data_IF_733043355617
#
_entry.id   IF_733043355617
#
_cell.length_a   1.000
_cell.length_b   1.000
_cell.length_c   1.000
_cell.angle_alpha   90.00
_cell.angle_beta   90.00
_cell.angle_gamma   90.00
#
_symmetry.space_group_name_H-M   'P 1'
#
loop_
_entity.id
_entity.type
_entity.pdbx_description
1 polymer ?
#
# COMPACT_ATOMS: atom_id res chain seq x y z
N UNK A 1 36.80 0.42 -0.39
CA UNK A 1 36.27 0.08 0.43
C UNK A 1 36.66 1.00 1.48
N UNK A 2 35.35 1.63 2.07
CA UNK A 2 35.62 2.74 3.10
C UNK A 2 35.91 2.35 4.38
N UNK A 3 36.62 2.66 5.30
CA UNK A 3 37.27 2.28 6.29
C UNK A 3 36.74 3.01 7.34
N UNK A 4 36.01 2.66 8.38
CA UNK A 4 35.76 3.54 9.39
C UNK A 4 36.28 3.49 11.04
N UNK A 5 37.06 4.26 11.27
CA UNK A 5 37.42 4.28 12.94
C UNK A 5 36.84 4.54 13.95
N UNK A 6 36.64 4.03 14.83
CA UNK A 6 36.20 4.27 16.68
C UNK A 6 36.77 3.80 17.59
N UNK A 7 37.32 4.77 18.62
CA UNK A 7 38.52 4.28 19.36
C UNK A 7 37.62 4.69 21.00
N UNK A 8 37.69 3.68 22.07
CA UNK A 8 36.92 4.46 23.34
C UNK A 8 37.57 3.35 24.09
N UNK A 9 37.53 3.88 25.68
CA UNK A 9 37.27 2.68 26.90
C UNK A 9 36.23 1.94 26.84
N UNK A 10 34.78 2.33 26.57
CA UNK A 10 33.96 1.01 26.40
C UNK A 10 33.61 0.22 27.82
N UNK A 11 34.35 1.09 28.92
CA UNK A 11 34.05 -0.08 30.06
C UNK A 11 32.69 -0.60 30.43
N UNK A 12 31.45 0.35 30.29
CA UNK A 12 30.08 -0.44 30.23
C UNK A 12 29.76 -0.30 28.68
N UNK A 13 29.36 -0.89 28.04
CA UNK A 13 28.05 -1.02 26.98
C UNK A 13 26.75 -1.10 27.03
N UNK A 14 26.66 0.63 26.70
CA UNK A 14 25.54 1.07 26.69
C UNK A 14 24.83 1.67 25.24
N UNK A 15 23.30 1.76 25.12
CA UNK A 15 22.95 2.19 24.31
C UNK A 15 23.59 3.11 23.37
N UNK A 16 23.84 4.40 24.33
CA UNK A 16 24.81 5.14 23.22
C UNK A 16 26.19 4.74 22.43
N UNK A 17 26.73 3.96 22.89
CA UNK A 17 28.16 3.59 22.56
C UNK A 17 27.76 2.61 21.42
N UNK A 18 26.38 2.03 21.29
CA UNK A 18 25.76 1.14 19.90
C UNK A 18 25.37 1.98 18.87
N UNK A 19 24.43 3.47 19.27
CA UNK A 19 24.57 3.94 18.50
C UNK A 19 25.56 4.69 17.67
N UNK A 20 26.73 5.05 18.48
CA UNK A 20 28.01 5.60 17.99
C UNK A 20 28.58 4.95 16.88
N UNK A 21 28.55 3.40 17.35
CA UNK A 21 28.98 2.47 16.30
C UNK A 21 28.07 2.48 14.90
N UNK A 22 26.65 2.01 14.95
CA UNK A 22 26.15 2.20 14.18
C UNK A 22 26.29 3.09 13.30
N UNK A 23 26.15 4.84 13.40
CA UNK A 23 26.64 5.94 12.88
C UNK A 23 27.84 5.74 12.33
N UNK A 24 28.80 4.87 12.94
CA UNK A 24 30.11 4.65 12.19
C UNK A 24 29.96 4.21 11.04
N UNK A 25 28.92 2.97 11.55
CA UNK A 25 29.00 2.02 10.43
C UNK A 25 28.38 2.53 9.02
N UNK A 26 27.27 3.41 9.41
CA UNK A 26 26.74 3.93 7.84
C UNK A 26 27.33 4.94 7.64
N UNK A 27 28.34 5.75 7.92
CA UNK A 27 29.51 6.33 7.24
C UNK A 27 30.37 5.80 6.53
N UNK A 28 30.62 4.28 6.24
CA UNK A 28 31.02 3.57 5.60
C UNK A 28 30.89 2.49 5.54
N UNK A 29 31.57 1.52 4.96
CA UNK A 29 31.45 -0.17 4.78
C UNK A 29 32.20 -0.93 5.68
N UNK A 30 33.09 -0.73 6.26
CA UNK A 30 34.14 -0.98 7.16
C UNK A 30 34.32 -0.55 8.56
N UNK A 31 33.81 -1.43 9.38
CA UNK A 31 33.78 -0.71 10.85
C UNK A 31 35.00 -1.25 11.79
N UNK A 32 35.97 -0.46 12.04
CA UNK A 32 36.88 -0.94 12.93
C UNK A 32 36.96 -0.07 14.39
N UNK A 33 36.97 -0.54 15.51
CA UNK A 33 36.87 -0.10 16.94
C UNK A 33 37.93 -0.60 17.03
N UNK A 34 39.18 0.18 18.04
CA UNK A 34 39.98 0.57 18.82
C UNK A 34 39.86 0.40 20.51
N UNK A 35 39.79 -0.75 21.12
CA UNK A 35 39.43 -1.02 22.85
C UNK A 35 40.79 -0.31 23.32
N UNK A 36 40.84 0.76 23.55
CA UNK A 36 42.08 1.24 24.58
C UNK A 36 42.30 0.32 25.54
N UNK A 37 43.63 -0.44 25.61
CA UNK A 37 44.60 -0.78 26.42
C UNK A 37 43.87 -0.65 28.23
N UNK A 38 44.43 -1.50 28.96
CA UNK A 38 44.38 -1.34 30.36
C UNK A 38 45.40 0.08 30.78
N UNK A 39 46.38 -0.03 30.38
CA UNK A 39 47.11 0.81 30.60
C UNK A 39 46.88 2.25 30.07
N UNK A 40 46.19 2.41 29.29
CA UNK A 40 45.49 3.95 28.70
C UNK A 40 44.24 3.83 29.43
N UNK A 41 43.55 3.51 29.46
CA UNK A 41 42.27 3.30 30.02
C UNK A 41 42.42 3.55 31.93
N UNK A 42 42.85 3.31 32.32
CA UNK A 42 43.14 2.77 34.09
C UNK A 42 42.19 1.72 33.95
N UNK A 43 41.55 1.88 35.82
CA UNK A 43 41.35 0.75 36.58
C UNK A 43 39.73 0.98 36.12
N UNK A 44 39.20 -0.11 35.74
CA UNK A 44 37.69 -0.52 35.55
C UNK A 44 37.80 -1.97 35.14
N UNK A 45 36.91 -2.22 34.30
CA UNK A 45 36.26 -3.42 33.44
C UNK A 45 37.86 -3.68 32.54
N UNK A 46 38.53 -5.16 32.54
CA UNK A 46 39.46 -5.68 32.04
C UNK A 46 39.27 -5.42 29.99
N UNK A 47 39.95 -5.18 29.32
CA UNK A 47 40.24 -5.13 28.67
C UNK A 47 39.89 -6.40 27.46
N UNK A 48 39.77 -7.31 28.17
CA UNK A 48 39.72 -8.55 26.97
C UNK A 48 38.07 -8.40 27.04
N UNK A 49 37.16 -7.97 28.50
CA UNK A 49 35.86 -8.08 28.45
C UNK A 49 35.42 -7.18 27.73
N UNK A 50 36.01 -5.75 27.21
CA UNK A 50 35.07 -4.64 26.52
C UNK A 50 35.09 -4.89 25.45
N UNK A 51 36.51 -6.16 25.00
CA UNK A 51 37.01 -6.27 23.44
C UNK A 51 35.75 -6.82 23.01
N UNK A 52 35.41 -8.47 24.34
CA UNK A 52 34.53 -9.22 24.02
C UNK A 52 32.91 -8.77 23.71
N UNK A 53 32.65 -7.53 24.24
CA UNK A 53 31.51 -7.00 24.41
C UNK A 53 31.32 -5.95 23.28
N UNK A 54 32.29 -5.86 22.41
CA UNK A 54 32.77 -4.59 21.15
C UNK A 54 32.30 -5.80 19.98
N UNK A 55 33.44 -6.98 20.16
CA UNK A 55 32.90 -7.98 18.59
C UNK A 55 31.66 -8.82 18.86
N UNK A 56 30.59 -8.77 19.88
CA UNK A 56 29.46 -9.34 19.91
C UNK A 56 28.63 -8.12 19.33
N UNK A 57 29.22 -6.73 19.40
CA UNK A 57 28.54 -5.67 18.20
C UNK A 57 28.16 -5.94 16.96
N UNK A 58 26.59 -5.99 16.18
CA UNK A 58 26.50 -6.88 14.67
C UNK A 58 26.85 -5.94 13.57
N UNK A 59 27.62 -4.58 14.24
CA UNK A 59 27.38 -3.87 13.29
C UNK A 59 29.03 -3.41 13.00
N UNK A 60 30.16 -4.37 14.01
CA UNK A 60 31.33 -4.15 13.71
C UNK A 60 32.33 -5.40 13.31
N UNK A 61 33.10 -4.58 12.14
CA UNK A 61 33.83 -5.55 11.38
C UNK A 61 35.02 -6.55 12.27
N UNK A 62 36.01 -5.43 12.74
CA UNK A 62 36.84 -5.77 13.39
C UNK A 62 36.85 -4.79 14.55
N UNK A 63 37.56 -5.41 15.72
CA UNK A 63 37.97 -5.10 17.11
C UNK A 63 39.19 -5.31 17.50
N UNK A 64 39.93 -4.84 18.01
CA UNK A 64 41.41 -5.11 18.46
C UNK A 64 41.66 -4.08 19.97
N UNK A 65 42.67 -4.48 20.78
CA UNK A 65 43.32 -4.32 21.83
C UNK A 65 44.22 -2.80 21.04
N UNK A 66 43.89 -1.67 21.72
CA UNK A 66 44.54 -0.55 21.54
C UNK A 66 45.66 -0.16 21.94
N UNK A 67 46.85 -0.20 21.97
CA UNK A 67 47.67 -0.25 22.99
C UNK A 67 48.75 0.93 22.45
N UNK A 68 48.15 1.61 21.47
CA UNK A 68 49.18 2.63 21.13
C UNK A 68 48.17 3.70 21.12
N UNK A 69 48.52 5.61 21.06
CA UNK A 69 47.99 7.00 21.07
C UNK A 69 47.05 6.18 19.54
N UNK A 70 45.40 6.90 19.30
CA UNK A 70 44.63 6.55 18.59
C UNK A 70 45.67 7.84 17.03
N UNK A 71 46.00 8.73 17.61
CA UNK A 71 46.76 9.19 16.43
C UNK A 71 47.91 8.31 15.82
N UNK A 72 48.75 7.70 16.43
CA UNK A 72 49.31 6.36 15.49
C UNK A 72 48.63 5.84 14.78
N UNK A 73 47.71 5.08 15.69
CA UNK A 73 47.42 4.08 14.52
C UNK A 73 46.63 5.09 13.34
N UNK A 74 45.88 5.92 13.36
CA UNK A 74 45.19 6.60 12.21
C UNK A 74 46.20 7.04 11.04
N UNK A 75 47.64 7.64 11.57
CA UNK A 75 48.72 7.48 10.88
C UNK A 75 49.12 6.12 10.17
N UNK A 76 49.39 5.24 10.36
CA UNK A 76 49.57 3.82 10.41
C UNK A 76 48.75 3.07 9.39
N UNK A 77 46.92 3.16 9.58
CA UNK A 77 46.16 2.64 8.66
C UNK A 77 45.38 3.47 7.91
N UNK A 78 45.58 5.00 8.07
CA UNK A 78 44.78 5.57 7.20
C UNK A 78 43.29 5.31 6.76
N UNK A 79 42.92 5.45 8.19
CA UNK A 79 41.17 5.31 8.20
C UNK A 79 40.53 6.40 7.15
N UNK A 80 39.38 5.82 5.94
CA UNK A 80 38.99 7.64 5.25
C UNK A 80 37.90 8.03 6.40
N UNK A 81 37.37 7.58 7.04
CA UNK A 81 36.23 8.13 8.30
C UNK A 81 36.94 8.12 9.83
N UNK A 82 36.99 9.31 11.09
CA UNK A 82 37.21 8.36 12.51
C UNK A 82 35.83 9.30 12.95
N UNK A 83 35.62 9.00 13.73
CA UNK A 83 34.26 9.23 14.77
C UNK A 83 34.34 9.29 15.83
N UNK A 84 34.45 10.40 16.35
CA UNK A 84 34.14 10.44 17.98
C UNK A 84 32.76 11.11 18.97
N UNK A 85 32.59 10.52 19.93
CA UNK A 85 31.63 11.32 20.54
C UNK A 85 31.40 12.53 20.73
N UNK A 86 30.59 13.19 20.19
CA UNK A 86 29.97 14.67 20.15
C UNK A 86 30.98 15.49 21.84
N UNK A 87 30.75 14.77 22.61
CA UNK A 87 31.62 15.09 23.97
C UNK A 87 32.72 16.06 23.55
N UNK A 88 33.64 15.16 22.68
CA UNK A 88 34.98 15.54 21.96
C UNK A 88 34.72 16.75 20.74
N UNK A 89 33.68 17.40 20.37
CA UNK A 89 33.24 18.21 19.25
C UNK A 89 34.39 19.69 19.49
N UNK A 90 34.22 19.73 20.90
CA UNK A 90 35.00 21.47 20.93
C UNK A 90 36.26 21.10 21.75
N UNK A 91 36.42 20.20 21.68
CA UNK A 91 38.09 19.93 22.35
C UNK A 91 38.98 19.92 21.11
N UNK A 92 40.22 20.21 21.35
CA UNK A 92 41.21 20.08 20.32
C UNK A 92 41.24 18.47 20.02
N UNK A 93 41.42 18.50 18.83
CA UNK A 93 40.99 17.25 18.15
C UNK A 93 42.64 16.97 17.05
N UNK A 94 43.37 16.70 17.53
CA UNK A 94 45.06 16.25 16.61
C UNK A 94 45.02 15.16 15.31
N UNK A 95 43.49 14.22 15.97
CA UNK A 95 43.27 13.42 14.40
C UNK A 95 43.12 13.92 13.27
N UNK A 96 42.07 15.47 13.55
CA UNK A 96 41.64 16.18 12.42
C UNK A 96 43.15 16.64 11.48
N UNK A 97 44.11 17.16 12.13
CA UNK A 97 45.24 17.73 11.43
C UNK A 97 45.54 16.27 10.64
N UNK A 98 45.53 15.08 11.23
CA UNK A 98 46.48 14.12 10.24
C UNK A 98 45.72 13.67 8.95
N UNK A 99 44.67 13.78 9.48
CA UNK A 99 43.50 13.34 8.62
C UNK A 99 43.50 13.99 7.45
N UNK A 100 43.80 15.46 7.97
CA UNK A 100 43.77 16.59 5.90
C UNK A 100 44.80 16.37 5.48
N UNK A 101 46.02 15.70 6.03
CA UNK A 101 47.16 15.37 5.17
C UNK A 101 46.69 14.12 4.02
N UNK A 102 45.38 13.29 4.24
CA UNK A 102 45.73 12.25 3.19
C UNK A 102 43.88 12.81 2.82
N UNK A 103 43.16 13.28 2.86
CA UNK A 103 41.58 13.37 2.94
C UNK A 103 40.71 12.95 3.68
N UNK A 104 41.12 12.05 4.31
CA UNK A 104 40.08 11.23 5.56
C UNK A 104 39.03 12.55 6.08
N UNK A 105 37.94 12.18 7.04
CA UNK A 105 36.96 12.84 7.63
C UNK A 105 37.05 12.84 8.82
N UNK A 106 36.50 13.61 9.99
CA UNK A 106 36.56 13.67 11.64
C UNK A 106 34.98 14.03 11.51
N UNK A 107 33.95 12.55 12.09
CA UNK A 107 33.03 12.99 12.48
C UNK A 107 32.96 12.84 13.96
N UNK A 108 31.44 13.81 14.24
CA UNK A 108 31.29 13.88 15.68
C UNK A 108 29.86 13.21 16.09
N UNK A 109 29.41 12.18 16.75
CA UNK A 109 27.84 12.05 17.59
C UNK A 109 27.74 11.64 18.50
N UNK A 110 26.65 12.19 18.96
CA UNK A 110 26.00 12.17 20.15
C UNK A 110 25.13 10.69 20.48
N UNK A 111 24.82 9.98 19.78
CA UNK A 111 23.93 8.74 19.26
C UNK A 111 22.73 9.11 19.66
N UNK A 112 21.88 9.97 18.96
CA UNK A 112 20.66 9.91 19.31
C UNK A 112 19.68 9.45 19.11
N UNK A 113 18.46 8.98 20.06
CA UNK A 113 17.60 8.14 19.63
C UNK A 113 16.94 8.09 18.51
N UNK A 114 17.70 7.84 17.59
CA UNK A 114 16.68 7.29 16.86
C UNK A 114 17.11 5.48 16.53
N UNK A 115 16.09 4.92 17.31
CA UNK A 115 15.71 3.19 17.20
C UNK A 115 15.78 3.68 15.52
N UNK A 116 16.56 3.03 14.63
CA UNK A 116 16.48 2.82 13.35
C UNK A 116 15.18 2.72 12.71
N UNK A 117 14.84 3.86 12.28
CA UNK A 117 13.16 4.48 12.13
C UNK A 117 12.80 3.55 10.92
N UNK A 118 13.79 2.89 9.88
CA UNK A 118 13.79 1.43 9.01
C UNK A 118 12.98 0.37 9.93
N UNK A 119 14.10 0.01 11.27
CA UNK A 119 12.98 -0.73 11.78
C UNK A 119 11.62 -1.30 12.43
N UNK A 120 11.52 -0.11 13.14
CA UNK A 120 10.58 0.31 13.53
C UNK A 120 9.20 0.17 12.45
N UNK A 121 9.52 1.43 11.45
CA UNK A 121 8.52 0.84 10.31
C UNK A 121 8.30 -0.18 9.53
N UNK A 122 9.33 -1.07 9.23
CA UNK A 122 9.09 -2.46 9.10
C UNK A 122 8.37 -3.14 9.92
N UNK A 123 8.44 -3.00 10.96
CA UNK A 123 7.43 -4.34 12.42
C UNK A 123 6.24 -3.52 12.00
N UNK A 124 5.64 -1.94 11.64
CA UNK A 124 4.45 -1.46 11.65
C UNK A 124 4.45 -2.28 10.43
N UNK A 125 4.83 -2.00 9.67
CA UNK A 125 4.24 -2.47 7.90
C UNK A 125 4.09 -3.68 7.98
N UNK A 126 4.63 -4.85 8.72
CA UNK A 126 4.38 -6.43 8.78
C UNK A 126 3.48 -6.76 9.69
N UNK A 127 3.23 -6.02 10.64
CA UNK A 127 2.04 -6.17 11.76
C UNK A 127 0.61 -6.28 11.60
N UNK A 128 -0.09 -7.46 11.00
CA UNK A 128 -1.58 -8.12 10.34
C UNK A 128 -2.02 -7.76 12.33
N UNK A 129 -2.78 -7.26 12.49
CA UNK A 129 -3.82 -7.54 13.45
C UNK A 129 -5.31 -8.35 12.64
N UNK A 130 -4.95 -9.48 13.26
CA UNK A 130 -6.32 -9.92 12.79
C UNK A 130 -7.18 -9.63 13.98
N UNK A 131 -8.82 -9.11 13.49
CA UNK A 131 -9.53 -9.10 14.57
C UNK A 131 -10.86 -8.81 13.55
N UNK A 132 -10.87 -9.47 13.23
CA UNK A 132 -12.63 -9.37 12.40
C UNK A 132 -13.79 -9.40 13.37
N UNK A 133 -15.08 -9.00 13.56
CA UNK A 133 -15.92 -8.45 14.62
C UNK A 133 -17.37 -9.28 13.62
N UNK A 134 -17.72 -10.41 13.58
CA UNK A 134 -18.66 -11.33 12.70
C UNK A 134 -19.91 -10.27 13.09
N UNK A 135 -20.78 -10.15 12.39
CA UNK A 135 -22.30 -9.90 12.23
C UNK A 135 -23.45 -10.80 12.30
N UNK A 136 -23.14 -11.62 13.52
CA UNK A 136 -24.09 -12.48 14.24
C UNK A 136 -25.56 -12.51 13.87
N UNK A 137 -26.47 -11.62 14.06
CA UNK A 137 -27.42 -10.91 13.59
C UNK A 137 -27.56 -11.19 11.84
N UNK A 138 -26.68 -10.20 11.05
CA UNK A 138 -26.90 -10.43 9.62
C UNK A 138 -27.04 -11.92 9.21
N UNK A 139 -26.15 -12.94 9.78
CA UNK A 139 -26.18 -14.17 9.21
C UNK A 139 -27.17 -14.78 9.91
N UNK A 140 -27.49 -14.69 10.75
CA UNK A 140 -28.89 -15.53 11.43
C UNK A 140 -30.10 -15.07 10.91
N UNK A 141 -29.92 -13.49 10.57
CA UNK A 141 -31.49 -12.67 9.69
C UNK A 141 -31.58 -13.83 7.72
N UNK A 142 -30.10 -13.63 7.37
CA UNK A 142 -30.15 -14.36 6.22
C UNK A 142 -30.05 -16.23 6.06
N UNK A 143 -30.27 -16.71 7.24
CA UNK A 143 -30.08 -17.88 7.54
C UNK A 143 -28.39 -18.51 6.65
N UNK A 144 -27.68 -17.57 6.79
CA UNK A 144 -26.27 -18.33 6.19
C UNK A 144 -25.40 -18.82 7.29
N UNK A 145 -24.54 -20.23 6.27
CA UNK A 145 -24.14 -21.13 6.99
C UNK A 145 -22.93 -20.29 6.52
N UNK A 146 -21.66 -20.77 7.47
CA UNK A 146 -19.56 -20.27 7.54
C UNK A 146 -19.18 -21.06 6.20
N UNK A 147 -19.74 -22.60 6.14
CA UNK A 147 -19.48 -23.53 5.77
C UNK A 147 -20.04 -23.45 4.21
N UNK A 148 -20.79 -22.50 3.67
CA UNK A 148 -21.52 -22.54 2.41
C UNK A 148 -20.96 -21.21 1.85
N UNK A 149 -20.86 -20.30 2.45
CA UNK A 149 -19.37 -18.96 2.40
C UNK A 149 -17.73 -19.38 2.04
N UNK A 150 -17.39 -20.74 2.50
CA UNK A 150 -15.98 -21.18 2.06
C UNK A 150 -16.17 -21.63 1.01
N UNK A 151 -17.45 -22.46 0.51
CA UNK A 151 -17.62 -23.28 -0.72
C UNK A 151 -17.91 -22.35 -1.63
N UNK A 152 -18.47 -21.13 -1.80
CA UNK A 152 -18.35 -19.97 -2.54
C UNK A 152 -16.85 -19.45 -2.64
N UNK A 153 -16.03 -19.17 -2.07
CA UNK A 153 -14.80 -19.25 -2.13
C UNK A 153 -14.07 -19.46 -2.84
N UNK A 154 -14.03 -21.21 -2.50
CA UNK A 154 -13.48 -22.18 -3.33
C UNK A 154 -13.97 -22.33 -4.68
N UNK A 155 -14.67 -21.65 -4.94
CA UNK A 155 -15.42 -21.73 -6.43
C UNK A 155 -14.36 -20.41 -7.49
N UNK A 156 -13.99 -19.44 -6.63
CA UNK A 156 -13.45 -18.23 -7.73
C UNK A 156 -12.58 -19.01 -7.71
N UNK A 157 -11.91 -20.15 -8.22
CA UNK A 157 -10.83 -20.98 -9.24
C UNK A 157 -11.63 -21.51 -10.03
N UNK A 158 -12.78 -21.13 -10.50
CA UNK A 158 -13.37 -21.35 -12.12
C UNK A 158 -13.36 -20.40 -12.40
N UNK A 159 -13.71 -18.86 -11.75
CA UNK A 159 -13.85 -17.98 -12.66
C UNK A 159 -12.64 -17.25 -13.77
N UNK A 160 -12.94 -16.74 -15.37
CA UNK A 160 -12.30 -15.34 -15.48
C UNK A 160 -12.87 -14.67 -15.53
N UNK A 161 -11.66 -13.74 -14.80
CA UNK A 161 -12.11 -12.35 -14.70
C UNK A 161 -11.85 -10.99 -15.62
N UNK A 162 -12.62 -10.25 -16.13
CA UNK A 162 -11.81 -9.21 -16.93
C UNK A 162 -12.36 -8.03 -16.23
N UNK A 163 -10.90 -7.88 -15.50
CA UNK A 163 -10.94 -6.15 -14.64
C UNK A 163 -10.48 -5.18 -16.38
N UNK A 164 -11.24 -4.13 -16.16
CA UNK A 164 -10.75 -2.81 -17.27
C UNK A 164 -11.34 -1.77 -16.22
N UNK A 165 -10.14 -1.22 -16.24
CA UNK A 165 -10.37 0.81 -15.59
C UNK A 165 -9.14 1.34 -15.59
N UNK A 166 -9.23 2.20 -14.53
CA UNK A 166 -7.95 3.21 -14.71
C UNK A 166 -7.02 2.57 -13.59
N UNK A 167 -5.70 2.70 -14.14
CA UNK A 167 -4.56 2.22 -13.35
C UNK A 167 -3.77 3.31 -12.77
N UNK A 168 -3.83 3.14 -11.18
CA UNK A 168 -2.58 3.79 -10.04
C UNK A 168 -1.62 3.43 -10.09
N UNK A 169 -0.52 4.17 -9.51
CA UNK A 169 0.69 3.58 -8.92
C UNK A 169 0.60 4.65 -7.51
N UNK A 170 0.22 3.77 -6.05
CA UNK A 170 0.68 4.69 -5.24
C UNK A 170 1.78 4.41 -4.39
N UNK A 171 2.30 5.99 -4.14
CA UNK A 171 3.89 5.81 -3.28
C UNK A 171 3.76 6.50 -1.98
N UNK A 172 4.23 5.47 -1.52
CA UNK A 172 3.93 5.87 0.05
C UNK A 172 5.57 6.33 0.04
N UNK A 173 5.68 7.69 1.03
CA UNK A 173 7.05 8.60 1.38
C UNK A 173 7.01 8.66 2.39
N UNK A 174 7.85 7.79 3.16
CA UNK A 174 7.71 7.94 4.86
C UNK A 174 8.84 8.64 4.78
N UNK A 175 8.44 9.66 6.00
CA UNK A 175 9.65 10.80 6.28
C UNK A 175 9.18 11.15 7.71
N UNK A 176 11.03 11.69 7.88
CA UNK A 176 10.67 12.06 9.48
C UNK A 176 10.60 14.07 9.36
N UNK A 177 10.02 14.42 10.66
CA UNK A 177 9.35 15.49 10.93
C UNK A 177 10.60 16.25 11.63
N UNK A 178 11.56 17.41 10.45
CA UNK A 178 12.12 18.29 11.08
C UNK A 178 12.13 19.73 11.96
N UNK A 179 11.00 19.90 11.79
CA UNK A 179 10.65 20.53 12.18
C UNK A 179 9.58 21.77 11.54
N UNK A 180 9.06 22.97 11.95
CA UNK A 180 9.04 24.53 10.83
C UNK A 180 10.21 25.06 10.25
N UNK A 181 9.97 25.53 9.10
CA UNK A 181 11.10 25.99 8.16
C UNK A 181 11.02 27.83 9.04
N UNK A 182 11.62 27.87 9.27
CA UNK A 182 12.17 29.57 9.31
C UNK A 182 12.18 30.75 7.94
N UNK A 183 12.17 29.88 6.82
CA UNK A 183 12.10 30.66 5.56
C UNK A 183 10.60 31.10 5.00
N UNK A 184 9.74 30.22 5.36
CA UNK A 184 8.49 29.98 4.99
C UNK A 184 7.86 28.98 6.15
N UNK A 185 6.39 29.86 6.60
CA UNK A 185 5.92 28.85 7.82
C UNK A 185 4.88 27.32 7.01
N UNK A 186 5.65 26.86 6.67
CA UNK A 186 6.14 25.29 6.18
C UNK A 186 6.56 24.02 7.27
N UNK A 187 6.40 22.86 7.44
CA UNK A 187 6.72 21.83 7.53
C UNK A 187 7.94 21.40 6.90
N UNK A 188 9.30 20.92 7.42
CA UNK A 188 10.01 20.39 6.84
C UNK A 188 10.05 18.96 7.71
N UNK A 189 10.55 17.73 6.41
CA UNK A 189 10.42 16.63 6.67
C UNK A 189 12.14 16.27 5.44
N UNK A 190 12.29 15.23 6.85
CA UNK A 190 13.32 13.90 5.74
C UNK A 190 12.90 13.19 5.12
N UNK A 191 12.69 12.73 3.56
CA UNK A 191 12.55 11.16 3.44
C UNK A 191 13.36 10.32 4.12
N UNK A 192 12.39 8.98 4.68
CA UNK A 192 13.34 7.97 5.26
C UNK A 192 12.93 6.58 4.26
N UNK A 193 12.15 6.89 3.78
CA UNK A 193 11.90 4.85 2.79
C UNK A 193 10.81 5.54 1.89
N UNK A 194 10.84 4.77 0.40
CA UNK A 194 9.80 4.97 -0.01
C UNK A 194 9.51 3.52 -0.56
N UNK A 195 7.79 3.22 -0.35
CA UNK A 195 7.28 2.30 -0.94
C UNK A 195 6.09 2.20 -1.92
N UNK A 196 6.17 1.83 -2.75
CA UNK A 196 5.11 1.43 -4.40
C UNK A 196 4.31 0.56 -4.29
N UNK A 197 2.76 0.91 -4.47
CA UNK A 197 1.95 -0.19 -4.52
C UNK A 197 1.19 0.13 -5.39
N UNK A 198 0.45 -1.15 -6.39
CA UNK A 198 -0.29 -1.04 -7.08
C UNK A 198 -1.38 -0.73 -6.88
N UNK A 199 -2.58 0.60 -7.57
CA UNK A 199 -3.19 0.72 -6.73
C UNK A 199 -4.14 1.01 -8.62
N UNK A 200 -5.86 1.27 -8.25
CA UNK A 200 -6.62 2.16 -8.97
C UNK A 200 -7.31 0.19 -9.42
N UNK A 201 -7.31 0.59 -10.61
CA UNK A 201 -8.30 -0.87 -11.61
C UNK A 201 -6.86 -1.79 -11.49
N UNK A 202 -6.14 -1.59 -11.27
CA UNK A 202 -4.80 -2.69 -11.65
C UNK A 202 -4.88 -3.61 -9.97
N UNK A 203 -5.12 -2.94 -8.96
CA UNK A 203 -5.23 -3.41 -7.64
C UNK A 203 -6.98 -4.36 -7.42
N UNK A 204 -7.55 -3.84 -7.94
CA UNK A 204 -9.10 -4.72 -8.75
C UNK A 204 -8.67 -6.31 -8.98
N UNK A 205 -7.65 -5.93 -9.87
CA UNK A 205 -7.34 -7.10 -10.83
C UNK A 205 -6.34 -8.08 -9.99
N UNK A 206 -5.68 -7.48 -9.11
CA UNK A 206 -4.63 -8.30 -8.09
C UNK A 206 -5.75 -9.26 -7.46
N UNK A 207 -6.38 -8.43 -6.51
CA UNK A 207 -7.21 -9.25 -5.69
C UNK A 207 -7.78 -10.68 -5.81
N UNK A 208 -8.69 -10.27 -7.43
CA UNK A 208 -9.35 -11.07 -8.28
C UNK A 208 -8.54 -12.22 -8.35
N UNK A 209 -7.06 -12.14 -8.61
CA UNK A 209 -6.13 -12.87 -9.16
C UNK A 209 -5.57 -13.53 -7.73
N UNK A 210 -5.65 -12.96 -6.92
CA UNK A 210 -5.07 -13.49 -5.51
C UNK A 210 -6.47 -14.36 -4.64
N UNK A 211 -8.00 -13.72 -4.99
CA UNK A 211 -8.81 -14.88 -4.74
C UNK A 211 -9.23 -15.83 -4.76
N UNK A 212 -8.90 -16.07 -6.23
CA UNK A 212 -8.12 -16.82 -6.98
C UNK A 212 -8.62 -17.58 -8.44
N UNK A 213 -9.09 -16.60 -9.22
CA UNK A 213 -9.60 -16.26 -10.33
C UNK A 213 -8.43 -16.72 -11.37
N UNK A 214 -8.61 -16.77 -12.63
CA UNK A 214 -7.87 -16.47 -14.07
C UNK A 214 -8.61 -14.81 -14.03
N UNK A 215 -7.63 -14.07 -14.27
CA UNK A 215 -7.69 -12.62 -14.46
C UNK A 215 -7.10 -11.93 -15.93
N UNK A 216 -8.04 -11.58 -16.70
CA UNK A 216 -7.09 -10.06 -17.94
C UNK A 216 -7.95 -8.84 -17.35
N UNK A 217 -6.33 -8.52 -17.46
CA UNK A 217 -6.70 -6.61 -17.30
C UNK A 217 -6.35 -5.41 -18.64
N UNK A 218 -7.46 -5.04 -18.24
CA UNK A 218 -7.07 -3.76 -19.45
C UNK A 218 -7.14 -2.74 -18.63
N UNK A 219 -5.81 -1.57 -18.99
CA UNK A 219 -5.61 -0.04 -18.82
C UNK A 219 -4.47 0.86 -19.63
N UNK A 220 -5.10 1.50 -18.96
CA UNK A 220 -4.33 2.77 -20.35
C UNK A 220 -3.28 3.50 -19.30
N UNK A 221 -1.76 3.40 -19.59
CA UNK A 221 -1.06 3.94 -18.99
C UNK A 221 0.27 4.97 -19.85
N UNK A 222 1.09 5.66 -19.23
CA UNK A 222 1.78 6.38 -19.52
C UNK A 222 3.08 5.75 -20.18
N UNK A 223 4.10 6.29 -20.94
CA UNK A 223 5.17 5.64 -21.80
C UNK A 223 6.63 6.06 -20.41
N UNK A 224 6.72 5.61 -19.01
CA UNK A 224 7.44 6.13 -17.81
C UNK A 224 7.70 4.33 -17.23
N UNK A 225 8.44 4.72 -16.15
CA UNK A 225 9.27 3.80 -15.44
C UNK A 225 7.58 3.04 -14.48
N UNK A 226 6.62 4.08 -14.03
CA UNK A 226 5.37 3.28 -13.25
C UNK A 226 4.88 2.34 -14.14
N UNK A 227 4.63 2.60 -15.33
CA UNK A 227 4.14 1.40 -16.38
C UNK A 227 4.55 0.22 -16.22
N UNK A 228 6.13 0.52 -16.61
CA UNK A 228 7.10 -1.23 -16.06
C UNK A 228 6.63 -1.67 -14.42
N UNK A 229 7.21 -0.76 -13.81
CA UNK A 229 6.31 -1.62 -12.55
C UNK A 229 5.32 -1.97 -12.25
N UNK A 230 4.06 -1.40 -13.03
CA UNK A 230 2.93 -2.25 -13.18
C UNK A 230 2.61 -3.66 -13.84
N UNK A 231 3.08 -3.23 -14.70
CA UNK A 231 3.34 -4.85 -15.70
C UNK A 231 3.99 -5.53 -15.31
N UNK A 232 5.08 -5.57 -14.37
CA UNK A 232 5.80 -6.72 -13.88
C UNK A 232 5.29 -6.96 -12.21
N UNK A 233 4.47 -6.11 -12.03
CA UNK A 233 4.22 -6.54 -10.70
C UNK A 233 2.90 -7.21 -11.24
N UNK A 234 1.89 -7.23 -12.15
CA UNK A 234 0.69 -8.01 -12.24
C UNK A 234 1.38 -9.37 -13.02
N UNK A 235 2.52 -9.23 -14.15
CA UNK A 235 3.36 -10.24 -14.66
C UNK A 235 3.44 -11.52 -13.50
N UNK A 236 4.10 -10.82 -12.56
CA UNK A 236 4.49 -11.72 -10.64
C UNK A 236 3.46 -12.49 -10.50
N UNK A 237 2.00 -11.71 -10.30
CA UNK A 237 0.80 -12.61 -9.86
C UNK A 237 0.20 -13.75 -11.15
N UNK A 238 1.10 -13.49 -12.42
CA UNK A 238 -0.07 -14.44 -13.52
C UNK A 238 -0.77 -13.82 -14.55
N UNK A 239 -0.69 -12.41 -13.82
CA UNK A 239 -2.18 -11.57 -14.56
C UNK A 239 -1.87 -11.33 -15.93
N UNK A 240 -2.55 -11.73 -16.99
CA UNK A 240 -2.82 -11.37 -18.63
C UNK A 240 -2.75 -9.66 -18.82
N UNK A 241 -2.29 -8.94 -18.58
CA UNK A 241 -2.45 -7.29 -18.39
C UNK A 241 -2.22 -6.84 -20.53
N UNK A 242 -3.75 -6.26 -20.90
CA UNK A 242 -3.23 -5.44 -21.90
C UNK A 242 -3.03 -3.81 -21.54
N UNK A 243 -2.14 -3.01 -21.36
CA UNK A 243 -1.76 -2.46 -21.16
C UNK A 243 -1.59 -1.37 -22.48
N UNK A 244 -2.07 -0.22 -22.73
CA UNK A 244 -2.19 0.57 -23.99
C UNK A 244 -1.42 1.49 -23.60
N UNK A 245 -0.31 2.26 -24.26
CA UNK A 245 0.29 3.14 -23.54
C UNK A 245 -0.20 4.75 -24.32
N UNK A 246 0.06 5.75 -23.64
CA UNK A 246 -0.36 6.88 -24.41
C UNK A 246 0.64 8.01 -23.94
N UNK A 247 1.48 8.40 -24.81
CA UNK A 247 2.44 9.21 -24.36
C UNK A 247 1.58 10.82 -24.30
N UNK A 248 0.24 10.95 -24.61
CA UNK A 248 -0.26 12.37 -24.02
C UNK A 248 -0.27 12.34 -22.12
N UNK A 249 -0.30 11.02 -21.59
CA UNK A 249 -0.71 11.51 -20.21
C UNK A 249 1.03 10.66 -19.45
N UNK A 250 1.18 10.88 -18.05
CA UNK A 250 1.65 10.00 -17.27
C UNK A 250 0.70 8.83 -17.25
N UNK A 251 1.70 7.53 -16.38
CA UNK A 251 1.10 6.42 -15.78
C UNK A 251 0.26 7.28 -14.26
N UNK A 252 -0.89 7.41 -14.42
CA UNK A 252 -1.39 7.79 -13.09
C UNK A 252 -0.47 7.41 -11.51
N UNK A 253 0.05 8.76 -10.70
CA UNK A 253 0.85 8.40 -9.71
C UNK A 253 0.46 9.02 -8.50
N UNK A 254 0.19 8.64 -7.68
CA UNK A 254 -0.52 9.22 -6.07
C UNK A 254 0.85 9.53 -5.35
N UNK A 255 1.54 9.91 -5.11
CA UNK A 255 2.61 10.23 -3.45
C UNK A 255 2.02 10.49 -2.40
N UNK A 256 2.49 10.32 -1.56
CA UNK A 256 2.11 10.31 -0.03
C UNK A 256 2.90 10.27 0.86
N UNK A 257 3.22 11.63 1.29
CA UNK A 257 3.96 12.11 2.09
C UNK A 257 3.95 11.87 3.63
N UNK A 258 4.35 11.31 4.57
CA UNK A 258 3.63 10.94 5.77
C UNK A 258 4.86 10.79 7.45
N UNK A 259 4.40 11.15 8.35
CA UNK A 259 5.48 10.82 9.64
C UNK A 259 4.42 10.47 10.43
N UNK A 260 5.01 9.30 11.49
CA UNK A 260 4.38 9.21 12.15
C UNK A 260 2.94 8.61 11.88
N UNK A 261 2.64 7.95 11.01
CA UNK A 261 1.61 7.06 10.71
C UNK A 261 0.60 8.30 10.29
N UNK A 262 0.63 9.35 9.94
CA UNK A 262 0.04 10.27 9.21
C UNK A 262 0.33 10.78 8.22
N UNK A 263 -0.61 11.04 6.79
CA UNK A 263 -0.12 11.46 5.64
C UNK A 263 -0.03 13.28 5.92
N UNK A 264 0.60 14.07 5.33
CA UNK A 264 1.33 15.52 5.60
C UNK A 264 0.85 16.01 4.34
N UNK A 265 1.15 15.24 3.03
CA UNK A 265 0.88 15.79 1.91
C UNK A 265 0.48 14.88 1.02
N UNK A 266 -0.06 15.26 -0.11
CA UNK A 266 -0.54 14.38 -1.39
C UNK A 266 -0.40 14.99 -2.45
N UNK A 267 0.10 14.10 -3.17
CA UNK A 267 0.71 15.17 -4.67
C UNK A 267 0.39 13.92 -5.80
N UNK A 268 -0.54 14.55 -6.68
CA UNK A 268 -0.69 13.32 -7.65
C UNK A 268 -0.70 14.10 -8.93
N UNK A 269 0.19 12.82 -9.67
CA UNK A 269 0.66 13.13 -11.34
C UNK A 269 -0.19 12.59 -11.70
N UNK A 270 -0.69 13.17 -12.88
CA UNK A 270 -1.59 12.70 -13.63
C UNK A 270 -2.48 14.06 -14.55
N UNK A 271 -3.28 13.47 -15.69
CA UNK A 271 -3.36 14.00 -16.47
C UNK A 271 -4.78 13.66 -17.27
N UNK A 272 -5.84 14.28 -16.69
CA UNK A 272 -7.20 13.98 -17.09
C UNK A 272 -7.91 14.44 -18.69
N UNK A 273 -8.03 13.36 -19.30
CA UNK A 273 -8.47 13.40 -20.78
C UNK A 273 -8.99 12.09 -21.58
N UNK A 274 -10.35 12.25 -21.70
CA UNK A 274 -10.39 10.59 -22.70
C UNK A 274 -9.30 10.58 -23.31
N UNK A 275 -9.26 9.05 -23.40
CA UNK A 275 -8.65 8.29 -24.26
C UNK A 275 -8.61 8.96 -25.79
N UNK A 276 -7.71 8.56 -26.87
CA UNK A 276 -7.78 8.99 -28.08
C UNK A 276 -9.28 7.45 -28.45
N UNK A 277 -9.87 7.97 -29.78
CA UNK A 277 -10.36 6.87 -30.58
C UNK A 277 -9.83 5.52 -31.37
N UNK A 278 -8.39 5.86 -31.12
CA UNK A 278 -7.70 4.55 -31.85
C UNK A 278 -7.47 3.71 -30.63
N UNK A 279 -7.32 3.96 -29.57
CA UNK A 279 -7.15 3.52 -28.06
C UNK A 279 -8.47 3.29 -27.71
N UNK A 280 -9.69 3.52 -27.79
CA UNK A 280 -11.01 2.99 -27.70
C UNK A 280 -11.47 1.84 -28.31
N UNK A 281 -11.14 1.88 -29.99
CA UNK A 281 -11.09 0.90 -30.77
C UNK A 281 -10.09 -0.43 -30.29
N UNK A 282 -9.04 -0.09 -29.97
CA UNK A 282 -7.79 -1.04 -29.20
C UNK A 282 -8.68 -2.02 -28.07
N UNK A 283 -9.16 -0.93 -27.51
CA UNK A 283 -10.00 -1.72 -26.08
C UNK A 283 -10.80 -2.46 -26.37
N UNK A 284 -11.39 -2.29 -27.26
CA UNK A 284 -12.71 -2.91 -27.94
C UNK A 284 -12.72 -3.97 -28.98
N UNK A 285 -11.44 -4.09 -29.51
CA UNK A 285 -11.25 -5.12 -30.35
C UNK A 285 -10.57 -6.33 -29.26
N UNK A 286 -9.68 -5.84 -27.95
CA UNK A 286 -9.01 -6.91 -27.02
C UNK A 286 -10.42 -7.01 -26.13
N UNK A 287 -11.27 -6.63 -25.85
CA UNK A 287 -12.57 -6.91 -25.05
C UNK A 287 -13.21 -8.78 -26.02
N UNK A 288 -13.36 -8.06 -27.36
CA UNK A 288 -14.24 -8.54 -28.48
C UNK A 288 -13.64 -10.31 -28.56
N UNK A 289 -12.40 -10.10 -28.39
CA UNK A 289 -11.39 -11.60 -28.86
C UNK A 289 -11.46 -12.19 -27.15
N UNK A 290 -11.59 -11.56 -25.97
CA UNK A 290 -11.73 -12.64 -24.99
C UNK A 290 -13.34 -13.01 -24.96
N UNK A 291 -14.45 -12.03 -25.14
CA UNK A 291 -15.51 -12.25 -24.27
C UNK A 291 -16.23 -13.09 -24.61
N UNK A 292 -15.81 -14.20 -25.04
CA UNK A 292 -16.59 -15.66 -25.01
C UNK A 292 -16.22 -16.70 -24.00
N UNK A 293 -14.95 -16.14 -23.20
CA UNK A 293 -14.90 -17.10 -22.17
C UNK A 293 -14.50 -16.58 -20.40
N UNK A 294 -14.88 -15.18 -20.74
CA UNK A 294 -15.23 -14.29 -19.19
C UNK A 294 -16.51 -14.60 -18.82
N UNK A 295 -16.44 -14.49 -17.30
CA UNK A 295 -17.78 -15.03 -16.62
C UNK A 295 -17.80 -13.74 -15.71
N UNK A 296 -17.14 -12.61 -15.11
CA UNK A 296 -17.42 -11.78 -14.77
C UNK A 296 -16.50 -10.22 -15.04
N UNK A 297 -17.09 -8.70 -15.91
CA UNK A 297 -16.45 -8.10 -15.89
C UNK A 297 -16.95 -7.18 -15.11
N UNK A 298 -15.63 -6.35 -14.32
CA UNK A 298 -15.26 -5.33 -13.61
C UNK A 298 -14.94 -3.80 -14.04
N UNK A 299 -15.41 -2.97 -13.87
CA UNK A 299 -15.76 -1.92 -13.89
C UNK A 299 -14.86 -1.01 -13.23
N UNK A 300 -13.89 -0.19 -12.90
CA UNK A 300 -13.17 0.20 -11.94
C UNK A 300 -12.65 1.52 -12.30
N UNK A 301 -13.38 2.42 -12.41
CA UNK A 301 -13.35 4.19 -12.71
C UNK A 301 -13.06 5.30 -11.84
N UNK A 302 -12.03 5.56 -11.79
CA UNK A 302 -10.91 6.40 -10.98
C UNK A 302 -11.26 8.25 -12.01
N UNK A 303 -12.31 8.09 -12.71
CA UNK A 303 -12.44 9.18 -13.57
C UNK A 303 -10.99 9.76 -14.52
N UNK A 304 -10.04 9.21 -14.57
CA UNK A 304 -9.44 9.35 -15.28
C UNK A 304 -9.23 9.31 -16.68
N UNK A 305 -10.60 8.97 -17.30
CA UNK A 305 -10.78 9.22 -18.81
C UNK A 305 -10.24 7.95 -19.94
N UNK A 306 -9.88 6.92 -19.49
CA UNK A 306 -10.09 5.62 -19.98
C UNK A 306 -11.95 5.12 -19.84
N UNK A 307 -12.72 5.02 -19.39
CA UNK A 307 -13.92 4.59 -19.10
C UNK A 307 -14.82 5.33 -19.93
N UNK A 308 -15.00 5.57 -20.95
CA UNK A 308 -15.44 6.53 -22.05
C UNK A 308 -16.65 5.98 -21.99
N UNK A 309 -18.25 6.60 -21.94
CA UNK A 309 -19.22 6.57 -22.34
C UNK A 309 -19.32 5.39 -24.03
N UNK A 310 -18.57 5.63 -24.79
CA UNK A 310 -18.44 4.63 -25.93
C UNK A 310 -18.00 3.56 -25.35
N UNK A 311 -16.96 3.65 -24.53
CA UNK A 311 -16.30 2.07 -24.10
C UNK A 311 -17.44 1.45 -23.33
N UNK A 312 -17.75 2.08 -22.22
CA UNK A 312 -18.61 1.20 -21.43
C UNK A 312 -20.14 0.86 -22.11
N UNK A 313 -20.77 1.29 -23.05
CA UNK A 313 -21.92 0.87 -23.39
C UNK A 313 -21.71 -0.19 -24.88
N UNK A 314 -20.12 0.13 -24.95
CA UNK A 314 -20.29 -0.95 -26.10
C UNK A 314 -20.05 -2.95 -25.29
N UNK A 315 -18.90 -2.42 -24.78
CA UNK A 315 -18.57 -3.51 -23.39
C UNK A 315 -19.69 -4.15 -22.76
N UNK A 316 -20.78 -3.58 -22.49
CA UNK A 316 -21.80 -3.41 -21.61
C UNK A 316 -22.69 -3.83 -22.69
N UNK A 317 -22.75 -3.91 -23.72
CA UNK A 317 -23.72 -4.38 -24.97
C UNK A 317 -23.24 -5.97 -25.21
N UNK A 318 -21.95 -6.19 -25.13
CA UNK A 318 -21.42 -7.34 -25.16
C UNK A 318 -21.80 -8.47 -24.22
N UNK A 319 -21.20 -8.04 -23.19
CA UNK A 319 -21.99 -8.80 -21.93
C UNK A 319 -23.47 -9.03 -21.72
N UNK A 320 -24.00 -8.46 -21.91
CA UNK A 320 -25.62 -8.83 -22.05
C UNK A 320 -25.50 -10.02 -23.16
N UNK A 321 -25.00 -9.32 -23.79
CA UNK A 321 -25.68 -10.30 -25.17
C UNK A 321 -25.15 -12.20 -25.13
N UNK A 322 -24.09 -11.83 -24.07
CA UNK A 322 -23.53 -13.02 -23.34
C UNK A 322 -23.75 -13.70 -21.95
N UNK A 323 -25.22 -12.98 -21.00
CA UNK A 323 -25.43 -12.82 -20.24
C UNK A 323 -23.55 -13.25 -18.87
N UNK A 324 -23.25 -12.55 -19.53
CA UNK A 324 -22.09 -11.97 -18.66
C UNK A 324 -22.18 -11.26 -17.17
N UNK A 325 -21.91 -11.31 -16.27
CA UNK A 325 -22.21 -10.81 -14.26
C UNK A 325 -20.89 -9.21 -14.75
N UNK A 326 -21.84 -8.28 -14.35
CA UNK A 326 -20.72 -7.08 -15.05
C UNK A 326 -21.11 -6.37 -13.33
N UNK A 327 -20.09 -6.00 -12.95
CA UNK A 327 -20.03 -4.85 -11.61
C UNK A 327 -19.49 -3.60 -12.04
N UNK A 328 -19.67 -2.82 -11.39
CA UNK A 328 -18.94 -1.48 -11.99
C UNK A 328 -18.11 -0.52 -10.31
N UNK A 329 -17.71 0.28 -10.11
CA UNK A 329 -17.57 1.34 -9.68
C UNK A 329 -17.14 2.81 -9.94
N UNK A 330 -17.70 3.94 -9.53
CA UNK A 330 -16.99 5.35 -10.21
C UNK A 330 -16.44 5.92 -9.11
N UNK A 331 -15.18 6.37 -8.63
CA UNK A 331 -14.70 6.72 -7.87
C UNK A 331 -14.57 8.18 -7.52
N UNK A 332 -15.43 8.71 -6.33
CA UNK A 332 -15.49 10.20 -6.24
C UNK A 332 -14.06 10.87 -5.78
N UNK A 333 -13.13 10.62 -5.49
CA UNK A 333 -12.14 11.42 -4.53
C UNK A 333 -11.63 12.78 -4.92
N UNK A 334 -10.26 12.97 -5.94
CA UNK A 334 -10.02 14.58 -6.14
C UNK A 334 -10.68 14.74 -7.30
N UNK A 335 -11.25 13.50 -7.99
CA UNK A 335 -12.40 13.33 -9.17
C UNK A 335 -13.74 13.67 -9.15
N UNK A 336 -14.77 14.15 -10.38
CA UNK A 336 -15.60 14.00 -10.05
C UNK A 336 -16.62 13.04 -11.03
N UNK A 337 -16.80 11.54 -10.17
CA UNK A 337 -17.02 10.42 -11.26
C UNK A 337 -18.33 10.28 -11.34
N UNK A 338 -19.20 9.51 -12.21
CA UNK A 338 -20.73 10.01 -12.33
C UNK A 338 -20.98 8.04 -11.91
N UNK A 339 -21.79 7.51 -11.28
CA UNK A 339 -21.64 6.29 -11.27
C UNK A 339 -23.07 5.66 -12.22
N UNK A 340 -23.65 6.78 -12.89
CA UNK A 340 -24.93 6.36 -13.45
C UNK A 340 -24.75 5.94 -14.94
N UNK A 341 -23.59 6.82 -15.27
CA UNK A 341 -22.94 5.66 -16.61
C UNK A 341 -23.09 4.60 -17.18
N UNK A 342 -22.83 3.71 -15.72
CA UNK A 342 -22.91 2.17 -15.68
C UNK A 342 -24.43 1.42 -15.82
N UNK A 343 -24.69 1.63 -17.07
CA UNK A 343 -25.78 1.01 -16.87
C UNK A 343 -26.43 -0.25 -17.17
N UNK A 344 -27.43 -0.81 -16.44
CA UNK A 344 -27.18 -2.56 -16.34
C UNK A 344 -26.34 -3.12 -15.73
N UNK A 345 -25.69 -3.11 -14.90
CA UNK A 345 -24.82 -3.56 -14.21
C UNK A 345 -25.35 -4.66 -13.02
N UNK A 346 -25.08 -5.75 -12.68
CA UNK A 346 -25.44 -6.64 -11.57
C UNK A 346 -25.22 -5.98 -9.98
N UNK A 347 -24.10 -5.41 -10.26
CA UNK A 347 -23.63 -4.69 -8.67
C UNK A 347 -22.79 -3.56 -9.13
N UNK A 348 -23.44 -2.47 -8.04
CA UNK A 348 -22.55 -1.12 -8.13
C UNK A 348 -22.37 -1.15 -6.80
N UNK A 349 -20.87 -0.07 -6.03
CA UNK A 349 -20.47 -0.19 -4.87
C UNK A 349 -19.91 1.32 -4.65
N UNK A 350 -21.17 2.36 -5.28
CA UNK A 350 -21.09 3.61 -4.29
C UNK A 350 -20.79 3.82 -3.30
N UNK A 351 -20.12 4.98 -3.13
CA UNK A 351 -20.42 5.47 -1.72
C UNK A 351 -21.51 6.38 -1.89
N UNK A 352 -22.05 6.75 -0.35
CA UNK A 352 -23.32 7.83 -0.43
C UNK A 352 -22.85 8.98 -1.47
N UNK A 353 -21.84 9.52 -0.88
CA UNK A 353 -21.26 10.71 -1.50
C UNK A 353 -21.24 10.65 -2.80
N UNK A 354 -21.21 9.59 -3.64
CA UNK A 354 -21.23 9.45 -5.02
C UNK A 354 -22.51 9.02 -5.88
N UNK A 355 -23.13 8.41 -4.97
CA UNK A 355 -24.88 8.61 -4.88
C UNK A 355 -25.16 9.76 -5.02
N UNK A 356 -24.86 10.37 -3.79
CA UNK A 356 -25.39 12.15 -4.00
C UNK A 356 -24.86 12.75 -5.06
N UNK A 357 -23.84 12.91 -5.64
CA UNK A 357 -22.96 13.65 -6.58
C UNK A 357 -23.73 13.30 -7.80
N UNK A 358 -23.85 11.94 -8.33
CA UNK A 358 -24.56 11.78 -9.31
C UNK A 358 -25.97 11.70 -9.56
N UNK A 359 -26.76 11.42 -8.50
CA UNK A 359 -27.97 12.06 -8.43
C UNK A 359 -28.08 13.96 -7.78
N UNK A 360 -27.22 14.21 -8.48
CA UNK A 360 -27.62 15.90 -7.24
C UNK A 360 -28.21 15.93 -6.79
N UNK A 361 -28.62 15.34 -5.40
CA UNK A 361 -29.22 14.98 -4.46
C UNK A 361 -29.06 14.19 -3.42
N UNK A 362 -28.88 15.91 -2.15
CA UNK A 362 -28.35 15.81 -1.08
C UNK A 362 -29.46 15.87 -0.04
N UNK A 363 -30.88 15.63 0.05
CA UNK A 363 -31.53 15.60 0.70
C UNK A 363 -32.34 14.48 1.11
N UNK A 364 -32.75 13.78 -0.32
CA UNK A 364 -33.19 12.48 0.28
C UNK A 364 -32.29 11.49 0.98
N UNK A 365 -33.13 10.51 1.87
CA UNK A 365 -32.84 9.17 2.73
C UNK A 365 -32.19 8.03 1.88
N UNK A 366 -31.28 7.58 2.50
CA UNK A 366 -30.70 6.26 1.44
C UNK A 366 -31.36 5.58 1.20
N UNK A 367 -32.24 4.72 1.55
CA UNK A 367 -33.13 4.30 0.44
C UNK A 367 -33.52 4.53 -0.30
N UNK A 368 -34.14 5.79 -0.65
CA UNK A 368 -34.52 6.37 -1.47
C UNK A 368 -33.19 7.07 -2.82
N UNK A 369 -32.68 7.29 -2.48
CA UNK A 369 -31.46 7.60 -3.55
C UNK A 369 -31.13 6.25 -3.88
N UNK A 370 -30.77 5.17 -3.11
CA UNK A 370 -30.67 3.89 -3.86
C UNK A 370 -31.77 3.44 -4.63
N UNK A 371 -32.88 3.67 -4.53
CA UNK A 371 -34.18 3.80 -5.68
C UNK A 371 -33.54 4.52 -7.04
N UNK A 372 -33.41 5.36 -6.42
CA UNK A 372 -33.68 6.46 -7.52
C UNK A 372 -32.45 6.09 -8.67
N UNK A 373 -31.09 5.15 -7.81
CA UNK A 373 -29.75 5.47 -8.99
C UNK A 373 -30.24 3.80 -9.40
N UNK A 374 -31.17 2.97 -8.60
CA UNK A 374 -31.37 2.00 -9.37
C UNK A 374 -32.16 1.95 -10.58
N UNK A 375 -33.30 3.27 -10.43
CA UNK A 375 -34.18 3.23 -12.04
C UNK A 375 -32.66 4.16 -13.08
N UNK A 376 -32.55 5.04 -12.67
CA UNK A 376 -31.56 5.77 -12.95
C UNK A 376 -30.46 4.97 -14.42
N UNK A 377 -29.87 3.78 -13.20
CA UNK A 377 -28.42 3.51 -13.75
C UNK A 377 -29.16 1.82 -14.55
N UNK A 378 -30.54 1.07 -14.04
CA UNK A 378 -30.76 -0.04 -14.14
C UNK A 378 -29.96 -1.32 -13.34
N UNK A 379 -29.02 -0.62 -12.24
CA UNK A 379 -28.30 -1.73 -11.73
C UNK A 379 -29.16 -2.90 -10.79
N UNK A 380 -28.63 -3.74 -10.81
CA UNK A 380 -30.23 -4.81 -10.08
C UNK A 380 -29.36 -4.64 -8.47
N UNK A 381 -28.04 -4.57 -7.71
CA UNK A 381 -28.05 -4.44 -6.92
C UNK A 381 -27.24 -3.54 -6.24
N UNK A 382 -27.27 -3.03 -5.31
CA UNK A 382 -26.52 -1.41 -4.71
C UNK A 382 -25.89 -1.58 -3.71
N UNK A 383 -24.61 -1.89 -3.54
CA UNK A 383 -24.25 -1.97 -2.35
C UNK A 383 -23.51 -0.88 -1.50
N UNK A 384 -24.13 0.60 -0.87
CA UNK A 384 -23.78 1.47 -0.53
C UNK A 384 -22.60 1.68 0.71
N UNK A 385 -21.36 1.81 0.40
CA UNK A 385 -20.32 1.97 1.18
C UNK A 385 -20.38 3.75 2.67
N UNK A 386 -20.83 3.19 3.65
CA UNK A 386 -20.90 4.12 4.34
C UNK A 386 -19.70 4.28 5.49
N UNK A 387 -18.47 4.16 5.17
CA UNK A 387 -16.71 3.56 5.79
C UNK A 387 -16.59 3.08 6.97
N UNK A 388 -16.92 3.88 8.34
CA UNK A 388 -16.81 2.55 9.66
C UNK A 388 -18.33 2.21 9.82
N UNK A 389 -19.27 2.76 9.35
CA UNK A 389 -20.57 2.05 9.30
C UNK A 389 -20.82 1.35 8.83
N UNK A 390 -19.87 0.57 7.71
CA UNK A 390 -20.39 -0.92 7.32
C UNK A 390 -20.77 -0.30 5.91
N UNK A 391 -22.06 -1.62 5.46
CA UNK A 391 -22.52 -0.72 4.21
C UNK A 391 -23.91 -1.22 4.07
N UNK A 392 -24.74 -0.34 3.35
CA UNK A 392 -26.20 -0.60 3.25
C UNK A 392 -26.10 -1.36 1.94
N UNK A 393 -27.32 -2.52 1.80
CA UNK A 393 -26.82 -3.31 0.58
C UNK A 393 -29.37 -2.64 0.29
N UNK A 394 -28.91 -2.84 -1.25
CA UNK A 394 -30.19 -2.72 -1.77
C UNK A 394 -29.78 -3.51 -3.06
N UNK A 395 -31.71 -4.55 -2.87
CA UNK A 395 -31.94 -5.79 -3.71
C UNK A 395 -32.76 -5.10 -4.84
N UNK A 396 -32.99 -6.39 -5.61
CA UNK A 396 -34.04 -6.41 -6.78
C UNK A 396 -35.27 -5.60 -5.81
N UNK A 397 -35.78 -4.90 -7.13
CA UNK A 397 -36.89 -4.28 -6.29
C UNK A 397 -38.09 -5.25 -6.77
N UNK A 398 -38.21 -6.15 -7.44
CA UNK A 398 -39.05 -7.16 -7.60
C UNK A 398 -38.81 -8.17 -6.17
N UNK A 399 -37.76 -8.27 -5.41
CA UNK A 399 -38.18 -9.12 -3.89
C UNK A 399 -38.33 -8.84 -2.97
N UNK A 400 -38.83 -9.72 -2.18
CA UNK A 400 -39.41 -8.83 -0.81
C UNK A 400 -38.68 -8.37 -0.02
N UNK A 401 -37.96 -8.68 0.25
CA UNK A 401 -36.45 -8.35 1.38
C UNK A 401 -35.53 -7.51 0.22
N UNK A 402 -36.01 -6.21 0.49
CA UNK A 402 -34.80 -4.63 -0.22
C UNK A 402 -34.23 -4.07 -0.07
N UNK A 403 -34.00 -4.29 1.48
CA UNK A 403 -32.77 -3.72 1.95
C UNK A 403 -32.62 -4.03 3.10
N UNK A 404 -31.02 -4.40 3.80
CA UNK A 404 -30.28 -4.58 4.72
C UNK A 404 -28.86 -3.71 5.10
N UNK A 405 -28.54 -3.84 6.37
CA UNK A 405 -27.08 -3.35 6.42
C UNK A 405 -26.29 -4.12 7.43
N UNK A 406 -25.02 -4.06 6.81
CA UNK A 406 -23.97 -5.16 7.72
C UNK A 406 -22.89 -3.85 8.20
N UNK A 407 -22.69 -3.72 9.70
CA UNK A 407 -21.76 -2.95 10.14
C UNK A 407 -20.22 -3.10 9.74
N UNK A 408 -19.39 -2.08 10.09
CA UNK A 408 -18.09 -2.65 9.57
C UNK A 408 -17.38 -3.86 10.50
N UNK A 409 -16.99 -4.56 9.71
CA UNK A 409 -16.62 -6.01 10.32
C UNK A 409 -15.05 -6.01 10.91
N UNK A 410 -14.71 -4.71 10.06
CA UNK A 410 -13.01 -4.38 11.18
C UNK A 410 -12.66 -3.58 12.55
N UNK A 411 -12.37 -4.42 12.90
CA UNK A 411 -12.22 -3.71 14.61
C UNK A 411 -11.22 -3.12 14.80
N UNK A 412 -10.28 -2.94 13.84
CA UNK A 412 -8.71 -2.29 13.79
C UNK A 412 -8.63 -1.63 12.69
N UNK A 413 -8.64 -0.59 12.42
CA UNK A 413 -8.45 -0.16 11.52
C UNK A 413 -7.30 1.03 11.32
N UNK A 414 -6.28 0.45 10.49
CA UNK A 414 -4.72 0.50 10.08
C UNK A 414 -4.70 1.97 8.67
N UNK A 415 -5.55 1.67 7.48
CA UNK A 415 -5.59 2.23 6.60
C UNK A 415 -6.57 2.12 5.56
N UNK A 416 -7.21 2.96 5.38
CA UNK A 416 -9.06 2.84 4.94
C UNK A 416 -8.68 2.47 3.52
N UNK A 417 -7.41 2.60 2.69
CA UNK A 417 -7.15 2.36 1.11
C UNK A 417 -7.58 1.19 0.78
N UNK A 418 -8.32 1.07 -0.04
CA UNK A 418 -8.19 -0.08 -1.22
C UNK A 418 -9.48 -1.15 -0.85
N UNK A 419 -10.09 -0.18 0.63
CA UNK A 419 -11.31 -1.08 1.03
C UNK A 419 -12.54 -1.40 0.74
N UNK A 420 -12.87 -0.06 -0.85
CA UNK A 420 -13.70 -0.14 -1.72
C UNK A 420 -13.49 -0.99 -2.94
N UNK A 421 -11.99 -1.33 -3.05
CA UNK A 421 -12.09 -2.32 -4.16
C UNK A 421 -11.94 -3.75 -3.80
N UNK A 422 -11.62 -4.09 -2.51
CA UNK A 422 -11.91 -5.32 -1.66
C UNK A 422 -13.25 -5.42 -1.84
N UNK A 423 -13.69 -5.02 -1.77
CA UNK A 423 -15.34 -5.11 -1.17
C UNK A 423 -16.41 -5.40 -2.71
N UNK A 424 -15.78 -4.52 -3.76
CA UNK A 424 -16.36 -4.61 -5.29
C UNK A 424 -15.96 -5.70 -5.61
N UNK A 425 -14.47 -6.69 -5.42
CA UNK A 425 -14.03 -7.40 -6.22
C UNK A 425 -14.57 -8.81 -5.85
N UNK A 426 -14.63 -9.02 -3.90
CA UNK A 426 -14.89 -10.68 -3.53
C UNK A 426 -16.29 -10.30 -3.54
N UNK A 427 -17.17 -9.18 -3.55
CA UNK A 427 -18.28 -9.34 -3.83
C UNK A 427 -19.01 -9.78 -5.03
N UNK A 428 -18.28 -9.01 -6.46
CA UNK A 428 -18.42 -9.66 -7.73
C UNK A 428 -18.28 -10.64 -7.91
N UNK A 429 -16.99 -11.61 -7.72
CA UNK A 429 -16.81 -12.94 -7.77
C UNK A 429 -17.91 -13.76 -7.00
N UNK A 430 -18.47 -13.80 -5.82
CA UNK A 430 -19.18 -14.47 -5.42
C UNK A 430 -20.86 -14.24 -5.49
N UNK A 431 -21.29 -13.29 -6.51
CA UNK A 431 -22.69 -13.28 -7.37
C UNK A 431 -22.01 -14.08 -8.40
N UNK A 432 -20.96 -13.91 -9.51
CA UNK A 432 -20.52 -14.95 -10.36
C UNK A 432 -20.57 -16.61 -10.05
N UNK A 433 -19.98 -16.50 -9.44
CA UNK A 433 -20.58 -18.42 -8.69
C UNK A 433 -21.39 -18.76 -8.17
N UNK A 434 -22.49 -17.80 -8.33
CA UNK A 434 -23.91 -18.03 -7.57
C UNK A 434 -24.36 -17.78 -6.55
N UNK A 435 -23.57 -17.30 -5.32
CA UNK A 435 -23.99 -16.73 -4.29
C UNK A 435 -25.33 -16.06 -4.17
N UNK A 436 -26.11 -15.87 -3.25
CA UNK A 436 -27.42 -14.70 -3.10
C UNK A 436 -26.63 -13.67 -2.78
N UNK A 437 -27.42 -12.54 -3.03
CA UNK A 437 -27.06 -10.97 -2.37
C UNK A 437 -26.55 -10.81 -1.02
N UNK A 438 -27.11 -11.54 0.14
CA UNK A 438 -26.84 -11.50 1.43
C UNK A 438 -25.20 -11.96 1.54
N UNK A 439 -25.28 -13.34 1.19
CA UNK A 439 -23.81 -14.10 1.01
C UNK A 439 -22.35 -13.07 0.35
N UNK A 440 -23.22 -12.70 -0.79
CA UNK A 440 -21.83 -11.83 -1.55
C UNK A 440 -21.52 -10.42 -0.72
N UNK A 441 -22.57 -9.96 0.00
CA UNK A 441 -22.53 -8.73 0.89
C UNK A 441 -21.55 -8.67 1.73
N UNK A 442 -21.61 -9.42 2.46
CA UNK A 442 -20.86 -10.51 3.59
C UNK A 442 -19.36 -10.87 3.21
N UNK A 443 -19.68 -11.36 2.20
CA UNK A 443 -17.82 -11.77 1.74
C UNK A 443 -17.00 -10.30 1.29
N UNK A 444 -17.83 -9.77 0.76
CA UNK A 444 -17.23 -8.21 0.29
C UNK A 444 -17.23 -7.66 1.90
N UNK A 445 -17.85 -7.64 3.07
CA UNK A 445 -17.94 -6.75 4.06
C UNK A 445 -16.56 -7.63 4.86
N UNK A 446 -16.55 -8.34 4.83
CA UNK A 446 -15.23 -9.62 5.05
C UNK A 446 -13.97 -9.15 4.43
N UNK A 447 -13.43 -9.06 2.87
CA UNK A 447 -12.64 -8.28 2.72
C UNK A 447 -12.46 -7.09 2.36
N UNK A 448 -13.36 -5.84 2.53
CA UNK A 448 -12.91 -4.99 3.08
C UNK A 448 -12.03 -4.95 4.77
N UNK A 449 -12.61 -5.38 5.58
CA UNK A 449 -12.17 -5.77 6.99
C UNK A 449 -10.97 -6.40 6.87
N UNK A 450 -10.68 -7.14 6.26
CA UNK A 450 -8.96 -7.66 6.32
C UNK A 450 -7.84 -6.78 5.62
N UNK A 451 -8.90 -6.23 4.57
CA UNK A 451 -7.69 -4.24 4.08
C UNK A 451 -7.53 -3.47 4.55
N UNK A 452 -8.45 -3.11 5.46
CA UNK A 452 -8.41 -2.09 6.30
C UNK A 452 -7.32 -2.01 7.54
N UNK A 453 -6.96 -3.14 7.88
CA UNK A 453 -6.40 -4.01 8.92
C UNK A 453 -4.97 -3.78 8.62
N UNK A 454 -4.55 -3.62 7.23
CA UNK A 454 -3.45 -3.34 6.50
C UNK A 454 -2.85 -2.17 6.51
N UNK A 455 -1.72 -1.81 6.23
CA UNK A 455 -0.96 -0.53 5.79
C UNK A 455 -0.89 -0.89 4.05
N UNK A 456 -1.37 0.08 3.10
CA UNK A 456 -1.31 0.15 2.07
C UNK A 456 -3.00 -0.71 1.19
N UNK A 457 -2.70 -0.82 0.26
CA UNK A 457 -3.33 -1.52 -0.88
C UNK A 457 -2.52 -2.72 -0.85
N UNK A 458 -2.86 -3.86 -0.64
CA UNK A 458 -2.09 -5.36 -0.66
C UNK A 458 -3.32 -6.22 -0.81
N UNK A 459 -3.02 -6.86 -2.30
CA UNK A 459 -3.97 -8.23 -2.44
C UNK A 459 -4.22 -9.22 -1.78
N UNK A 460 -5.55 -9.04 -0.67
CA UNK A 460 -5.82 -10.28 -0.28
C UNK A 460 -5.71 -11.41 -0.81
N UNK A 461 -4.99 -12.53 0.24
CA UNK A 461 -5.14 -13.97 -0.63
C UNK A 461 -6.36 -14.48 -0.21
N UNK A 462 -7.49 -15.39 -0.53
CA UNK A 462 -8.29 -16.67 -0.51
C UNK A 462 -7.85 -16.95 0.89
N UNK A 463 -7.04 -17.59 1.70
CA UNK A 463 -6.54 -17.75 2.45
C UNK A 463 -7.02 -17.39 3.86
N UNK A 464 -6.53 -16.00 3.80
CA UNK A 464 -7.27 -15.09 4.41
C UNK A 464 -8.51 -14.71 4.92
N UNK A 465 -9.35 -14.80 3.89
CA UNK A 465 -10.68 -14.99 3.93
C UNK A 465 -11.48 -16.08 4.56
N UNK A 466 -10.80 -17.21 4.33
CA UNK A 466 -11.23 -18.61 5.23
C UNK A 466 -10.86 -18.72 6.44
N UNK A 467 -9.71 -18.08 6.85
CA UNK A 467 -9.15 -18.08 8.01
C UNK A 467 -10.19 -16.83 9.01
N UNK A 468 -10.74 -16.56 8.60
CA UNK A 468 -12.09 -15.33 9.25
C UNK A 468 -13.16 -16.45 9.42
N UNK A 469 -13.38 -16.81 8.34
CA UNK A 469 -14.50 -18.11 8.91
C UNK A 469 -14.72 -19.62 9.10
N UNK A 470 -13.51 -19.28 10.09
CA UNK A 470 -13.54 -20.50 10.91
C UNK A 470 -13.73 -20.65 11.99
#
# INVERSE_FOLDING_TARGET
>A
MKKVFVSGDFNILHPGHLRLLKFAKDSGTYLIVGVHSDDISGKGISQDIRLESIQAASCVDEAFILDIPATQYIQKSKPDIVVMGKEHELKENPELEILANYGGKLLFSSGEIGFSSMDLLRQEFLSLSNNVTHSPNFIKRHDMKLETLKEIIEKFSSLKVLVIGDTIVDEYITCEALGMSQEDPTIVVSPLATNKFIGGAAIVASHARTLGAEVQFISVVGDDDNRDYVKDGLGDLGIESFLLCDSTRPTTLKQRFRANNKTLLRVNHLKQHSVSKDIETAILKKVQESIDTVDLIIFSDFSYGLLTDTIIKNITKLGKKKDIFMSADSQSSSQTGDITKFKGMTLVTPTEREIRLSLNDFTSGLVVLSEKLSKKSHAKYIFTTLGAEGIMIYNDPKKSFLTDTIDALGSLVKDVSGAGDSLLTCSSMALAVGADIWQSSYLGSLAAAVQVSRLGNVPIKKEEIIQELN
#
